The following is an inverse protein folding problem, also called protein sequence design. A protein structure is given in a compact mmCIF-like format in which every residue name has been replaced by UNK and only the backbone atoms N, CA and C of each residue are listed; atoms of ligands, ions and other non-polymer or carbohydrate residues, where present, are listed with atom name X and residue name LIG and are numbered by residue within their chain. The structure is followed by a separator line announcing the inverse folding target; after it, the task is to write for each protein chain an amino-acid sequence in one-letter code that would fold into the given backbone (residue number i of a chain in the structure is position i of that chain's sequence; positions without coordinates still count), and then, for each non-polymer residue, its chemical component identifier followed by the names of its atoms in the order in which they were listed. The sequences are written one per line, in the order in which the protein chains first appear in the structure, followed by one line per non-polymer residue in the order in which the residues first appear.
data_IF_379782246064
#
_entry.id   IF_379782246064
#
_cell.length_a   1.000
_cell.length_b   1.000
_cell.length_c   1.000
_cell.angle_alpha   90.00
_cell.angle_beta   90.00
_cell.angle_gamma   90.00
#
_symmetry.space_group_name_H-M   'P 1'
#
loop_
_entity.id
_entity.type
_entity.pdbx_description
1 polymer ?
#
# COMPACT_ATOMS: atom_id res chain seq x y z
N UNK A 1 21.56 -9.49 -16.91
CA UNK A 1 20.19 -8.47 -17.72
C UNK A 1 20.16 -7.19 -16.11
N UNK A 2 19.11 -6.45 -15.93
CA UNK A 2 18.98 -5.97 -15.12
C UNK A 2 17.90 -6.27 -14.20
N UNK A 3 17.40 -7.51 -14.62
CA UNK A 3 16.99 -8.32 -13.63
C UNK A 3 17.72 -10.11 -14.06
N UNK A 4 17.40 -10.92 -12.69
CA UNK A 4 18.61 -12.12 -13.65
C UNK A 4 17.60 -12.56 -14.62
N UNK A 5 19.02 -13.36 -15.82
CA UNK A 5 18.70 -13.92 -16.53
C UNK A 5 18.65 -12.65 -17.67
N UNK A 6 19.71 -12.16 -17.95
CA UNK A 6 19.97 -11.25 -18.95
C UNK A 6 21.37 -10.92 -19.93
N UNK A 7 21.21 -10.04 -20.64
CA UNK A 7 22.48 -9.65 -21.05
C UNK A 7 23.94 -9.28 -20.55
N UNK A 8 23.71 -7.93 -19.64
CA UNK A 8 24.22 -7.30 -18.88
C UNK A 8 24.29 -6.92 -17.36
N UNK A 9 24.79 -7.39 -16.37
CA UNK A 9 25.09 -7.30 -15.06
C UNK A 9 24.28 -5.55 -14.48
N UNK A 10 23.42 -5.67 -13.31
CA UNK A 10 22.85 -4.28 -12.73
C UNK A 10 23.95 -3.07 -12.48
N UNK A 11 23.51 -1.85 -13.03
CA UNK A 11 24.41 -0.98 -12.47
C UNK A 11 24.30 -1.12 -11.28
N UNK A 12 25.98 -0.26 -10.05
CA UNK A 12 25.56 -0.15 -8.88
C UNK A 12 24.57 1.36 -8.45
N UNK A 13 24.24 2.16 -9.24
CA UNK A 13 23.38 2.87 -8.99
C UNK A 13 21.75 3.11 -9.23
N UNK A 14 21.55 1.94 -10.02
CA UNK A 14 20.24 1.55 -10.37
C UNK A 14 19.27 0.58 -9.25
N UNK A 15 18.37 0.45 -8.77
CA UNK A 15 17.27 0.10 -8.38
C UNK A 15 15.93 -0.55 -8.71
N UNK A 16 16.07 -1.43 -8.71
CA UNK A 16 14.22 -1.97 -8.99
C UNK A 16 13.26 -2.68 -8.18
N UNK A 17 12.10 -1.85 -7.96
CA UNK A 17 11.36 -2.31 -7.15
C UNK A 17 9.63 -2.39 -7.73
N UNK A 18 9.07 -3.49 -7.28
CA UNK A 18 7.75 -3.34 -7.72
C UNK A 18 6.92 -3.51 -6.92
N UNK A 19 5.34 -2.64 -6.92
CA UNK A 19 4.52 -3.09 -5.88
C UNK A 19 3.06 -3.72 -6.34
N UNK A 20 2.76 -4.54 -5.49
CA UNK A 20 1.64 -5.39 -6.36
C UNK A 20 0.29 -5.34 -4.87
N UNK A 21 -0.65 -4.61 -5.18
CA UNK A 21 -2.06 -4.72 -4.21
C UNK A 21 -2.70 -6.06 -4.20
N UNK A 22 -1.73 -7.26 -4.43
CA UNK A 22 -2.02 -8.59 -4.53
C UNK A 22 -0.96 -9.38 -3.84
N UNK A 23 -0.76 -10.20 -2.58
CA UNK A 23 -0.05 -11.29 -1.95
C UNK A 23 0.45 -11.54 -3.44
N UNK A 24 -0.17 -11.92 -4.40
CA UNK A 24 0.76 -12.70 -5.72
C UNK A 24 -0.08 -12.00 -6.63
N UNK A 25 1.17 -11.57 -7.35
CA UNK A 25 0.62 -10.82 -9.17
C UNK A 25 -0.96 -10.98 -9.81
N UNK A 26 -1.14 -12.90 -9.26
CA UNK A 26 -2.39 -13.75 -9.51
C UNK A 26 -2.79 -14.17 -8.73
N UNK A 27 -4.12 -14.13 -7.81
CA UNK A 27 -4.86 -15.26 -7.27
C UNK A 27 -4.65 -16.62 -8.03
N UNK A 28 -4.65 -17.43 -7.44
CA UNK A 28 -5.08 -18.94 -8.63
C UNK A 28 -6.40 -19.20 -8.99
N UNK A 29 -7.18 -18.52 -8.33
CA UNK A 29 -8.68 -19.00 -8.93
C UNK A 29 -9.05 -17.96 -10.26
N UNK A 30 -7.97 -16.91 -10.56
CA UNK A 30 -7.89 -15.66 -11.87
C UNK A 30 -7.59 -17.14 -12.89
N UNK A 31 -6.94 -18.09 -12.35
CA UNK A 31 -6.05 -18.80 -13.68
C UNK A 31 -7.58 -19.68 -14.38
N UNK A 32 -8.39 -19.68 -13.79
CA UNK A 32 -10.07 -20.31 -14.42
C UNK A 32 -10.77 -19.33 -14.95
N UNK A 33 -10.69 -18.29 -14.80
CA UNK A 33 -11.41 -17.40 -15.65
C UNK A 33 -11.19 -16.69 -16.56
N UNK A 34 -9.42 -16.86 -17.02
CA UNK A 34 -8.62 -16.36 -18.20
C UNK A 34 -8.39 -17.24 -19.03
N UNK A 35 -9.08 -18.69 -18.82
CA UNK A 35 -9.30 -19.61 -19.98
C UNK A 35 -9.57 -19.32 -20.69
N UNK A 36 -10.78 -18.50 -20.78
CA UNK A 36 -11.70 -18.72 -21.51
C UNK A 36 -11.94 -17.08 -22.36
N UNK A 37 -10.77 -16.46 -22.76
CA UNK A 37 -10.25 -15.48 -23.48
C UNK A 37 -9.03 -15.22 -23.97
N UNK A 38 -7.93 -16.16 -23.50
CA UNK A 38 -6.86 -15.88 -24.45
C UNK A 38 -6.50 -17.14 -25.12
N UNK A 39 -5.79 -17.00 -26.06
CA UNK A 39 -5.03 -18.28 -27.10
C UNK A 39 -4.03 -19.29 -26.46
N UNK A 40 -3.65 -19.15 -25.61
CA UNK A 40 -2.74 -19.53 -24.64
C UNK A 40 -2.62 -18.91 -23.19
N UNK A 41 -3.47 -19.14 -22.35
CA UNK A 41 -3.63 -18.93 -20.90
C UNK A 41 -2.37 -19.44 -19.88
N UNK A 42 -2.10 -20.11 -20.61
CA UNK A 42 -0.66 -20.74 -19.46
C UNK A 42 0.20 -20.28 -19.60
N UNK A 43 0.85 -19.70 -20.77
CA UNK A 43 2.04 -18.65 -21.21
C UNK A 43 2.12 -17.30 -19.88
N UNK A 44 1.22 -16.80 -20.19
CA UNK A 44 0.73 -15.27 -19.73
C UNK A 44 1.03 -15.49 -18.16
N UNK A 45 0.71 -16.44 -17.84
CA UNK A 45 0.44 -16.80 -16.20
C UNK A 45 1.89 -17.38 -15.58
N UNK A 46 2.06 -18.21 -16.28
CA UNK A 46 3.94 -18.23 -16.46
C UNK A 46 5.11 -16.94 -16.57
N UNK A 47 5.10 -16.15 -17.36
CA UNK A 47 5.89 -15.06 -17.22
C UNK A 47 5.67 -14.05 -16.90
N UNK A 48 4.65 -13.62 -15.74
CA UNK A 48 4.04 -13.14 -14.38
C UNK A 48 4.97 -13.52 -13.51
N UNK A 49 4.85 -15.24 -12.89
CA UNK A 49 5.41 -15.53 -12.34
C UNK A 49 6.68 -15.57 -12.25
N UNK A 50 7.20 -15.36 -13.46
CA UNK A 50 8.86 -15.58 -13.43
C UNK A 50 9.22 -14.50 -13.49
N UNK A 51 8.13 -13.46 -13.61
CA UNK A 51 9.04 -12.34 -13.19
C UNK A 51 9.05 -11.66 -11.66
N UNK A 52 8.20 -11.99 -11.18
CA UNK A 52 7.86 -11.76 -9.73
C UNK A 52 8.95 -12.79 -8.76
N UNK A 53 9.66 -13.68 -9.40
CA UNK A 53 10.83 -14.61 -8.57
C UNK A 53 11.93 -14.34 -8.93
N UNK A 54 12.12 -13.51 -9.74
CA UNK A 54 13.19 -12.21 -9.91
C UNK A 54 13.36 -11.37 -9.35
N UNK A 55 12.45 -11.05 -8.32
CA UNK A 55 13.12 -9.97 -6.80
C UNK A 55 13.30 -10.70 -5.96
N UNK A 56 14.41 -10.58 -5.21
CA UNK A 56 15.19 -11.11 -4.63
C UNK A 56 14.69 -10.50 -2.97
N UNK A 57 14.18 -9.57 -3.25
CA UNK A 57 13.71 -8.97 -1.42
C UNK A 57 11.60 -8.96 -1.43
N UNK A 58 11.07 -9.39 -0.96
CA UNK A 58 9.55 -9.33 -0.30
C UNK A 58 9.24 -8.36 0.54
N UNK A 59 9.01 -7.95 0.34
CA UNK A 59 8.11 -6.56 1.93
C UNK A 59 6.83 -6.76 1.75
N UNK A 60 6.05 -7.46 2.39
CA UNK A 60 4.88 -7.35 2.35
C UNK A 60 4.13 -6.23 3.52
N UNK A 61 2.80 -6.13 3.31
CA UNK A 61 2.14 -4.96 4.32
C UNK A 61 1.04 -6.03 4.86
N UNK A 62 1.23 -5.74 6.44
CA UNK A 62 0.33 -6.31 6.91
C UNK A 62 -0.86 -5.56 7.24
N UNK A 63 -1.81 -5.79 7.92
CA UNK A 63 -3.12 -5.17 8.33
C UNK A 63 -3.06 -4.40 8.96
N UNK A 64 -3.40 -2.96 8.61
CA UNK A 64 -3.44 -1.73 10.08
C UNK A 64 -4.13 -2.13 11.06
N UNK A 65 -3.50 -2.70 12.17
CA UNK A 65 -4.53 -2.69 14.01
C UNK A 65 -4.80 -1.27 14.17
N UNK A 66 -5.48 -1.16 15.45
CA UNK A 66 -5.82 0.34 15.54
C UNK A 66 -4.82 0.88 16.01
N UNK A 67 -3.98 0.35 17.14
CA UNK A 67 -2.68 0.83 18.00
C UNK A 67 -1.93 1.66 16.90
N UNK A 68 -1.71 0.79 15.35
CA UNK A 68 -0.61 1.38 14.34
C UNK A 68 -1.91 2.71 13.71
N UNK A 69 -2.65 2.22 13.33
CA UNK A 69 -3.34 3.51 13.06
C UNK A 69 -3.57 4.88 13.49
N UNK A 70 -3.80 4.88 14.75
CA UNK A 70 -3.74 5.91 15.70
C UNK A 70 -2.42 6.24 16.16
N UNK A 71 -1.44 5.90 15.56
CA UNK A 71 0.21 6.25 16.19
C UNK A 71 0.52 7.42 14.62
N UNK A 72 -0.18 6.48 13.23
CA UNK A 72 -0.34 7.62 12.10
C UNK A 72 -0.47 8.65 12.56
N UNK A 73 -2.34 8.68 12.90
CA UNK A 73 -3.12 9.66 12.48
C UNK A 73 -1.94 10.74 13.91
N UNK A 74 -1.79 10.56 15.07
CA UNK A 74 -0.86 11.03 16.21
C UNK A 74 0.56 11.64 15.37
N UNK A 75 1.25 11.32 14.67
CA UNK A 75 2.21 11.36 14.09
C UNK A 75 2.10 12.42 12.55
N UNK A 76 1.17 12.49 12.44
CA UNK A 76 0.54 13.17 11.68
C UNK A 76 0.04 14.81 12.30
N UNK A 77 -0.79 14.65 13.38
CA UNK A 77 -1.35 15.99 13.77
C UNK A 77 -0.16 16.39 14.41
N UNK A 78 1.25 16.02 15.20
CA UNK A 78 2.11 16.58 16.00
C UNK A 78 2.98 17.29 14.72
N UNK A 79 3.31 16.73 13.14
CA UNK A 79 3.85 16.75 12.10
C UNK A 79 3.30 18.43 12.05
N UNK A 80 1.84 18.63 11.76
CA UNK A 80 1.24 19.67 11.40
C UNK A 80 0.51 20.26 12.56
N UNK A 81 1.21 20.58 13.60
CA UNK A 81 0.81 21.00 14.37
C UNK A 81 -0.84 21.43 14.77
N UNK A 82 -1.72 20.39 14.45
CA UNK A 82 -3.02 20.32 14.65
C UNK A 82 -3.92 20.21 16.22
N UNK A 83 -4.23 21.51 16.46
CA UNK A 83 -4.32 21.60 17.85
C UNK A 83 -5.54 20.86 18.21
N UNK A 84 -5.57 19.88 18.58
CA UNK A 84 -6.49 18.86 18.94
C UNK A 84 -6.16 18.19 20.29
N UNK A 85 -7.25 17.86 21.09
CA UNK A 85 -6.64 17.02 22.26
C UNK A 85 -6.16 15.76 21.92
N UNK A 86 -5.63 14.59 22.55
CA UNK A 86 -5.58 13.65 21.98
C UNK A 86 -6.69 12.48 22.33
N UNK A 87 -6.91 12.95 23.52
CA UNK A 87 -8.52 11.78 23.55
C UNK A 87 -9.41 12.22 22.37
N UNK A 88 -9.87 13.40 22.03
CA UNK A 88 -10.73 14.18 21.11
C UNK A 88 -10.15 13.12 19.96
N UNK A 89 -8.95 13.58 19.35
CA UNK A 89 -8.18 12.82 17.88
C UNK A 89 -8.30 11.51 17.81
N UNK A 90 -8.00 10.56 18.95
CA UNK A 90 -8.06 9.28 18.94
C UNK A 90 -9.55 9.03 18.41
N UNK A 91 -10.43 9.54 19.03
CA UNK A 91 -11.91 9.10 19.43
C UNK A 91 -12.82 9.30 18.01
N UNK A 92 -12.42 10.82 17.35
CA UNK A 92 -12.68 10.95 15.86
C UNK A 92 -12.10 10.16 15.02
N UNK A 93 -10.65 9.89 14.70
CA UNK A 93 -10.04 9.07 14.29
C UNK A 93 -10.67 7.45 13.50
N UNK A 94 -11.01 7.08 14.85
CA UNK A 94 -11.90 5.93 15.45
C UNK A 94 -13.13 5.92 14.11
N UNK A 95 -14.03 7.01 14.77
CA UNK A 95 -14.82 7.12 14.14
C UNK A 95 -14.74 7.04 12.86
N UNK A 96 -14.12 7.94 12.56
CA UNK A 96 -13.53 8.16 10.74
C UNK A 96 -13.07 6.71 10.08
N UNK A 97 -12.44 5.96 10.55
CA UNK A 97 -11.96 5.12 10.11
C UNK A 97 -12.90 3.83 9.76
N UNK A 98 -14.46 3.94 10.76
CA UNK A 98 -15.40 2.96 10.54
C UNK A 98 -16.12 3.49 9.69
N UNK A 99 -15.93 4.91 9.12
CA UNK A 99 -17.21 5.30 8.16
C UNK A 99 -16.31 5.09 6.76
N UNK A 100 -14.90 5.10 6.62
CA UNK A 100 -14.37 4.61 5.64
C UNK A 100 -14.15 3.12 5.32
N UNK A 101 -14.64 2.72 6.20
CA UNK A 101 -14.67 0.89 5.80
C UNK A 101 -13.64 0.31 5.86
N UNK A 102 -11.95 0.70 6.98
CA UNK A 102 -11.49 0.22 7.76
C UNK A 102 -10.00 1.10 8.31
N UNK A 103 -8.94 0.85 8.49
CA UNK A 103 -7.98 1.36 8.70
C UNK A 103 -6.58 1.26 8.09
N UNK A 104 -5.90 2.30 7.15
CA UNK A 104 -4.63 2.06 6.58
C UNK A 104 -4.01 3.96 6.90
N UNK A 105 -2.93 3.71 6.46
CA UNK A 105 -2.09 4.83 6.24
C UNK A 105 -2.59 6.06 5.45
N UNK A 106 -3.29 5.26 3.85
CA UNK A 106 -4.34 6.55 3.08
C UNK A 106 -5.87 7.11 4.01
N UNK A 107 -6.41 5.97 5.00
CA UNK A 107 -7.71 6.61 5.76
C UNK A 107 -7.01 7.26 6.35
N UNK A 108 -5.95 7.08 7.32
CA UNK A 108 -5.50 8.24 8.63
C UNK A 108 -4.82 9.50 7.90
N UNK A 109 -4.27 10.02 6.97
CA UNK A 109 -3.79 10.68 5.86
C UNK A 109 -5.03 11.88 5.29
N UNK A 110 -6.51 11.05 4.88
CA UNK A 110 -7.37 11.74 4.78
C UNK A 110 -8.28 12.42 5.87
N UNK A 111 -8.64 11.87 6.99
CA UNK A 111 -8.87 12.40 8.39
C UNK A 111 -8.06 13.77 8.48
N UNK A 112 -6.50 13.27 8.53
CA UNK A 112 -5.86 14.36 8.85
C UNK A 112 -6.14 15.72 7.88
N UNK A 113 -6.41 15.56 6.65
CA UNK A 113 -7.04 16.60 5.80
C UNK A 113 -8.39 17.32 6.10
N UNK A 114 -9.19 16.46 6.72
CA UNK A 114 -10.41 16.91 6.81
C UNK A 114 -10.12 17.99 8.12
N UNK A 115 -9.23 16.92 9.01
CA UNK A 115 -9.20 17.59 10.32
C UNK A 115 -8.77 19.12 10.54
N UNK A 116 -7.63 19.61 9.59
CA UNK A 116 -6.69 20.01 9.16
C UNK A 116 -7.85 21.38 8.50
N UNK A 117 -8.76 20.80 7.54
CA UNK A 117 -9.97 22.03 6.97
C UNK A 117 -10.53 22.45 7.91
N UNK A 118 -11.44 21.51 8.82
CA UNK A 118 -11.91 21.81 10.00
C UNK A 118 -11.33 23.22 10.55
N UNK A 119 -9.85 22.79 10.75
CA UNK A 119 -8.75 24.07 11.79
C UNK A 119 -8.59 24.97 10.70
N UNK A 120 -9.10 25.28 9.38
CA UNK A 120 -8.09 25.96 8.94
C UNK A 120 -6.73 26.21 8.34
N UNK A 121 -5.99 24.82 8.44
CA UNK A 121 -4.98 24.99 8.41
C UNK A 121 -4.52 24.37 6.87
N UNK A 122 -3.45 24.50 6.96
CA UNK A 122 -2.52 23.63 5.50
C UNK A 122 -1.52 22.81 5.94
N UNK A 123 -1.46 21.68 5.19
CA UNK A 123 -0.44 20.25 5.35
C UNK A 123 0.21 20.75 4.10
N UNK A 124 1.60 21.00 4.92
CA UNK A 124 3.06 20.97 3.70
C UNK A 124 3.69 19.87 3.69
#
# INVERSE_FOLDING_TARGET
AVLEGGIEGSPDNVVFYATSNRRHLMPRDMIENERSTAISPSEAVEEKVSLSDRFGLWLGFHNCDQPTYLEMVEAYARRHDLPLAPEALRAEAIEWAVTRGGRSGRVAWQYIQELAGRLGRTLE
#
